data_IF_733456620637
#
_entry.id   IF_733456620637
#
_cell.length_a   1.000
_cell.length_b   1.000
_cell.length_c   1.000
_cell.angle_alpha   90.00
_cell.angle_beta   90.00
_cell.angle_gamma   90.00
#
_symmetry.space_group_name_H-M   'P 1'
#
loop_
_entity.id
_entity.type
_entity.pdbx_description
1 polymer ?
#
# COMPACT_ATOMS: atom_id res chain seq x y z
N UNK A 1 11.08 -10.14 10.38
CA UNK A 1 9.81 -11.07 10.45
C UNK A 1 9.33 -10.72 11.75
N UNK A 2 7.55 -11.18 11.97
CA UNK A 2 6.53 -11.13 13.18
C UNK A 2 7.59 -12.00 14.34
N UNK A 3 7.60 -10.97 15.68
CA UNK A 3 7.87 -11.98 16.73
C UNK A 3 6.74 -13.20 17.57
N UNK A 4 5.89 -12.67 17.02
CA UNK A 4 4.07 -12.98 17.57
C UNK A 4 3.43 -12.20 16.71
N UNK A 5 2.01 -12.98 16.91
CA UNK A 5 0.51 -12.81 16.14
C UNK A 5 0.44 -11.65 16.63
N UNK A 6 -0.03 -10.57 15.88
CA UNK A 6 -1.14 -9.12 16.36
C UNK A 6 -1.73 -8.32 14.45
N UNK A 7 -1.16 -7.34 14.91
CA UNK A 7 -1.99 -6.88 14.15
C UNK A 7 -0.93 -5.43 13.01
N UNK A 8 -0.88 -5.10 11.75
CA UNK A 8 -0.60 -4.02 11.38
C UNK A 8 -1.18 -3.17 10.65
N UNK A 9 -0.44 -1.99 10.69
CA UNK A 9 -1.08 -0.90 9.85
C UNK A 9 -0.45 -0.11 8.98
N UNK A 10 -0.89 -0.16 7.79
CA UNK A 10 -0.59 0.42 6.23
C UNK A 10 -1.02 2.21 6.33
N UNK A 11 0.46 2.96 6.34
CA UNK A 11 -0.27 4.69 6.35
C UNK A 11 0.41 4.91 4.84
N UNK A 12 -0.28 4.87 3.86
CA UNK A 12 0.29 5.60 2.26
C UNK A 12 -0.27 6.76 2.35
N UNK A 13 0.65 7.67 1.52
CA UNK A 13 0.61 8.96 1.02
C UNK A 13 1.59 8.76 -0.50
N UNK A 14 0.48 8.91 -1.73
CA UNK A 14 1.27 8.74 -3.10
C UNK A 14 0.97 10.05 -3.80
N UNK A 15 1.64 11.25 -4.32
CA UNK A 15 1.64 11.90 -4.84
C UNK A 15 2.70 12.15 -5.63
N UNK A 16 2.55 12.19 -7.10
CA UNK A 16 3.99 12.15 -8.12
C UNK A 16 3.12 12.82 -9.33
N UNK A 17 4.39 13.25 -9.81
CA UNK A 17 4.24 13.59 -11.54
C UNK A 17 4.66 12.30 -12.39
N UNK A 18 5.30 11.76 -12.20
CA UNK A 18 5.59 10.90 -13.30
C UNK A 18 4.98 9.36 -13.08
N UNK A 19 5.73 8.16 -13.57
CA UNK A 19 4.96 7.09 -12.71
C UNK A 19 5.78 7.21 -11.79
N UNK A 20 4.83 6.07 -10.83
CA UNK A 20 5.30 5.75 -9.38
C UNK A 20 4.27 4.80 -8.77
N UNK A 21 4.83 3.98 -7.95
CA UNK A 21 4.16 2.90 -7.04
C UNK A 21 4.68 2.47 -5.97
N UNK A 22 3.79 1.55 -4.88
CA UNK A 22 4.09 1.30 -3.68
C UNK A 22 3.29 -0.06 -3.58
N UNK A 23 4.46 -1.00 -3.28
CA UNK A 23 3.74 -2.22 -3.21
C UNK A 23 4.36 -3.07 -1.83
N UNK A 24 3.34 -4.01 -1.42
CA UNK A 24 3.95 -4.67 0.00
C UNK A 24 3.35 -5.92 -0.09
N UNK A 25 4.06 -6.90 -0.06
CA UNK A 25 3.83 -8.54 -0.30
C UNK A 25 4.04 -8.94 1.05
N UNK A 26 3.40 -9.86 1.33
CA UNK A 26 3.27 -10.80 2.66
C UNK A 26 3.61 -12.15 2.53
N UNK A 27 4.89 -12.89 2.88
CA UNK A 27 4.86 -14.53 3.06
C UNK A 27 4.62 -14.78 4.07
N UNK A 28 4.24 -15.75 3.86
CA UNK A 28 4.34 -17.30 5.29
C UNK A 28 5.22 -17.46 5.69
N UNK A 29 5.65 -18.19 6.60
CA UNK A 29 6.40 -19.07 7.37
C UNK A 29 7.48 -19.84 6.22
N UNK A 30 7.16 -20.04 5.09
CA UNK A 30 7.86 -20.65 4.56
C UNK A 30 8.38 -20.26 2.95
N UNK A 31 8.17 -19.09 3.11
CA UNK A 31 8.65 -18.25 2.20
C UNK A 31 7.59 -18.19 1.10
N UNK A 32 6.27 -18.35 1.28
CA UNK A 32 5.90 -18.25 -0.18
C UNK A 32 5.01 -16.54 0.24
N UNK A 33 4.87 -16.60 -1.24
CA UNK A 33 3.79 -14.94 -0.99
C UNK A 33 2.24 -15.39 -0.91
N UNK A 34 2.05 -14.96 0.00
CA UNK A 34 -0.10 -15.13 0.53
C UNK A 34 -0.28 -14.05 -0.51
N UNK A 35 -1.18 -13.92 -1.25
CA UNK A 35 -2.05 -13.80 -2.20
C UNK A 35 -3.55 -13.96 -1.85
N UNK A 36 -4.09 -12.51 -2.29
CA UNK A 36 -5.48 -12.33 -1.50
C UNK A 36 -6.62 -12.35 -2.94
N UNK A 37 -7.10 -13.44 -3.51
CA UNK A 37 -7.33 -13.47 -4.65
C UNK A 37 -6.58 -13.11 -6.05
N UNK A 38 -5.46 -13.90 -5.98
CA UNK A 38 -4.57 -13.87 -7.03
C UNK A 38 -3.47 -12.08 -6.89
N UNK A 39 -3.48 -11.63 -5.79
CA UNK A 39 -3.34 -9.83 -6.39
C UNK A 39 -2.43 -9.79 -4.84
N UNK A 40 -1.33 -8.87 -4.73
CA UNK A 40 -0.70 -8.54 -3.68
C UNK A 40 -1.52 -8.22 -2.38
N UNK A 41 -0.92 -7.87 -1.59
CA UNK A 41 -1.51 -7.57 0.01
C UNK A 41 -1.50 -5.65 -0.11
N UNK A 42 -0.99 -5.24 -0.59
CA UNK A 42 -0.54 -3.53 -0.69
C UNK A 42 -0.17 -3.32 -2.38
N UNK A 43 -1.25 -2.46 -3.19
CA UNK A 43 -0.27 -2.03 -4.39
C UNK A 43 -0.95 -0.59 -4.66
N UNK A 44 -0.39 0.12 -4.48
CA UNK A 44 -1.00 1.33 -5.23
C UNK A 44 -0.10 2.29 -6.38
N UNK A 45 -0.32 2.26 -7.56
CA UNK A 45 0.49 2.56 -8.71
C UNK A 45 -0.48 4.21 -9.40
N UNK A 46 0.53 4.97 -9.79
CA UNK A 46 0.01 5.96 -9.90
C UNK A 46 1.17 6.70 -11.47
N UNK A 47 0.42 6.41 -12.49
CA UNK A 47 0.78 7.16 -13.71
C UNK A 47 1.48 8.68 -13.77
N UNK A 48 0.11 9.74 -12.94
CA UNK A 48 1.06 11.24 -12.81
C UNK A 48 0.21 11.71 -11.91
N UNK A 49 0.28 12.72 -11.86
CA UNK A 49 -0.95 14.03 -10.54
C UNK A 49 -1.98 13.75 -10.48
N UNK A 50 -2.69 13.85 -11.59
CA UNK A 50 -3.86 13.83 -12.00
C UNK A 50 -4.88 12.36 -12.04
N UNK A 51 -3.79 11.44 -12.74
CA UNK A 51 -4.65 10.23 -12.80
C UNK A 51 -5.74 9.36 -11.33
N UNK A 52 -7.05 8.90 -11.74
CA UNK A 52 -7.54 8.57 -10.97
C UNK A 52 -7.31 6.60 -10.73
N UNK A 53 -5.72 6.65 -10.17
CA UNK A 53 -5.81 5.44 -9.44
C UNK A 53 -5.78 4.77 -8.23
N UNK A 54 -6.78 4.27 -7.81
CA UNK A 54 -7.43 4.15 -6.33
C UNK A 54 -6.02 2.58 -5.98
N UNK A 55 -6.19 2.66 -4.53
CA UNK A 55 -5.42 1.78 -3.55
C UNK A 55 -6.07 0.57 -3.79
N UNK A 56 -5.24 -0.75 -4.08
CA UNK A 56 -5.63 -2.13 -4.45
C UNK A 56 -4.82 -2.48 -2.32
N UNK A 57 -5.99 -2.87 -1.87
CA UNK A 57 -5.64 -4.02 -1.00
C UNK A 57 -6.41 -5.04 -0.64
N UNK A 58 -5.60 -6.07 -0.01
CA UNK A 58 -5.65 -7.50 -0.22
C UNK A 58 -6.94 -8.08 -1.53
N UNK A 59 -6.23 -7.53 -2.41
CA UNK A 59 -7.29 -7.38 -4.07
C UNK A 59 -8.35 -6.22 -4.30
N UNK A 60 -8.48 -5.76 -3.49
CA UNK A 60 -9.80 -4.78 -3.10
C UNK A 60 -9.66 -3.60 -3.75
N UNK A 61 -9.93 -2.75 -4.48
CA UNK A 61 -9.49 -1.14 -4.95
C UNK A 61 -10.70 -0.36 -3.79
N UNK A 62 -9.44 0.23 -2.86
CA UNK A 62 -10.19 1.51 -2.50
C UNK A 62 -10.82 2.83 -3.31
N UNK A 63 -12.12 2.82 -3.62
CA UNK A 63 -12.59 3.98 -4.49
C UNK A 63 -12.41 5.48 -3.42
N UNK A 64 -12.49 5.53 -2.50
CA UNK A 64 -11.88 6.49 -1.58
C UNK A 64 -10.76 6.97 -1.53
N UNK A 65 -9.85 6.04 -1.98
CA UNK A 65 -7.90 6.56 -2.03
C UNK A 65 -7.81 7.83 -3.05
N UNK A 66 -8.62 8.27 -3.56
CA UNK A 66 -8.33 9.57 -4.69
C UNK A 66 -9.90 10.49 -4.70
N UNK A 67 -9.03 11.76 -4.56
CA UNK A 67 -9.75 12.65 -4.50
C UNK A 67 -10.33 13.60 -5.44
N UNK A 68 -11.09 13.44 -6.07
CA UNK A 68 -11.37 14.69 -7.17
C UNK A 68 -11.76 15.93 -6.92
N UNK A 69 -10.52 16.74 -7.37
CA UNK A 69 -10.31 18.43 -6.78
C UNK A 69 -11.24 18.88 -8.25
N UNK A 70 -11.33 18.59 -9.46
CA UNK A 70 -11.72 18.96 -10.79
C UNK A 70 -12.20 18.07 -11.92
N UNK A 71 -12.80 18.80 -12.72
CA UNK A 71 -13.04 17.52 -14.09
C UNK A 71 -11.67 16.97 -14.76
N UNK A 72 -11.21 15.87 -14.24
CA UNK A 72 -9.90 14.96 -14.95
C UNK A 72 -8.96 15.05 -13.87
N UNK A 73 -9.54 15.78 -12.83
CA UNK A 73 -7.87 15.94 -11.81
C UNK A 73 -8.39 15.44 -9.90
N UNK A 74 -7.43 14.15 -10.45
CA UNK A 74 -7.30 13.57 -9.20
C UNK A 74 -6.10 13.32 -8.08
N UNK A 75 -6.78 13.98 -6.54
CA UNK A 75 -5.24 13.69 -5.99
C UNK A 75 -5.18 12.50 -4.93
N UNK A 76 -4.02 11.69 -4.21
CA UNK A 76 -4.71 10.84 -3.62
C UNK A 76 -4.97 11.11 -2.08
N UNK A 77 -5.85 10.98 -1.03
CA UNK A 77 -6.31 10.93 -0.57
C UNK A 77 -5.75 11.11 0.81
N UNK A 78 -5.78 11.89 1.89
CA UNK A 78 -4.71 12.11 2.89
C UNK A 78 -5.01 11.14 4.09
N UNK A 79 -4.63 10.30 4.81
CA UNK A 79 -4.90 9.85 6.45
C UNK A 79 -5.23 8.32 5.93
N UNK A 80 -4.99 7.83 4.85
CA UNK A 80 -5.40 6.48 4.43
C UNK A 80 -4.56 5.39 5.41
N UNK A 81 -5.61 4.62 5.79
CA UNK A 81 -5.33 3.67 6.92
C UNK A 81 -6.04 2.15 6.20
N UNK A 82 -4.60 0.86 6.23
CA UNK A 82 -5.44 -0.20 6.01
C UNK A 82 -4.53 -1.08 7.43
N UNK A 83 -5.46 -1.93 7.51
CA UNK A 83 -5.12 -3.18 9.13
C UNK A 83 -5.24 -4.17 8.39
N UNK A 84 -4.49 -5.32 8.72
CA UNK A 84 -4.10 -6.48 8.57
C UNK A 84 -3.37 -7.26 9.90
N UNK A 85 -4.13 -8.27 10.02
CA UNK A 85 -3.70 -9.45 10.57
C UNK A 85 -2.27 -9.86 10.39
N UNK A 86 -1.07 -10.13 10.92
CA UNK A 86 0.01 -10.75 10.92
C UNK A 86 0.34 -11.91 11.37
N UNK A 87 0.51 -13.39 11.21
CA UNK A 87 0.86 -14.00 12.33
C UNK A 87 1.91 -14.12 12.51
N UNK A 88 3.01 -15.07 13.73
CA UNK A 88 4.29 -15.12 13.85
C UNK A 88 5.06 -15.62 12.95
N UNK A 89 5.84 -15.43 12.68
CA UNK A 89 7.18 -15.72 11.88
C UNK A 89 6.95 -15.19 10.42
N UNK A 90 5.75 -14.78 10.29
CA UNK A 90 5.33 -14.17 8.87
C UNK A 90 6.43 -12.94 8.74
N UNK A 91 6.49 -12.37 7.56
CA UNK A 91 7.48 -11.03 6.99
C UNK A 91 6.31 -10.38 5.91
N UNK A 92 6.87 -9.24 5.61
CA UNK A 92 6.49 -8.45 4.87
C UNK A 92 7.48 -7.94 4.44
N UNK A 93 7.40 -7.17 2.99
CA UNK A 93 8.13 -6.80 1.94
C UNK A 93 7.52 -5.36 1.25
N UNK A 94 8.22 -4.20 1.44
CA UNK A 94 7.93 -3.08 1.29
C UNK A 94 8.87 -2.60 -0.06
N UNK A 95 8.03 -2.40 -1.80
CA UNK A 95 8.77 -1.89 -2.03
C UNK A 95 8.64 -0.88 -3.26
N UNK A 96 9.51 0.36 -3.25
CA UNK A 96 9.28 1.51 -4.23
C UNK A 96 9.60 1.65 -5.22
N UNK A 97 8.99 1.80 -6.42
CA UNK A 97 9.03 1.96 -8.00
C UNK A 97 9.10 3.28 -8.48
N UNK A 98 9.91 4.09 -8.70
CA UNK A 98 9.47 5.27 -9.80
C UNK A 98 10.08 6.25 -8.86
N UNK A 99 9.79 7.46 -9.49
CA UNK A 99 10.56 8.67 -8.43
C UNK A 99 9.01 9.58 -7.64
N UNK A 100 8.45 8.95 -6.31
CA UNK A 100 7.22 9.84 -6.15
C UNK A 100 8.08 10.69 -5.29
N UNK A 101 7.28 12.01 -5.57
CA UNK A 101 7.21 13.19 -4.73
C UNK A 101 8.18 13.32 -3.47
N UNK A 102 8.63 14.51 -2.96
CA UNK A 102 9.23 13.83 -1.68
C UNK A 102 8.99 13.93 -0.47
N UNK A 103 7.18 14.54 -0.77
CA UNK A 103 6.33 14.09 0.44
C UNK A 103 5.65 12.95 0.91
N UNK A 104 5.52 12.31 -0.36
CA UNK A 104 5.09 10.55 -0.29
C UNK A 104 5.88 9.66 1.00
N UNK A 105 4.62 9.10 0.95
CA UNK A 105 5.60 7.98 1.95
C UNK A 105 4.58 6.43 2.21
N UNK A 106 5.39 5.67 2.62
CA UNK A 106 4.96 4.51 2.97
C UNK A 106 5.24 4.38 4.39
N UNK A 107 4.24 4.36 5.02
CA UNK A 107 4.31 3.71 6.63
C UNK A 107 4.24 2.45 7.21
N UNK A 108 4.26 1.66 7.42
CA UNK A 108 3.81 0.24 8.37
C UNK A 108 4.57 0.57 9.80
N UNK A 109 3.56 0.16 10.59
CA UNK A 109 3.44 0.27 11.87
C UNK A 109 2.86 -1.18 12.83
N UNK A 110 3.57 -1.76 13.34
CA UNK A 110 3.39 -2.88 14.26
C UNK A 110 4.12 -2.92 15.82
N UNK A 111 3.54 -3.92 16.34
CA UNK A 111 3.85 -3.68 17.68
C UNK A 111 4.67 -5.22 17.73
N UNK A 112 4.57 -5.98 16.42
CA UNK A 112 5.31 -7.29 16.68
C UNK A 112 6.50 -7.62 15.88
N UNK A 113 6.90 -6.60 15.72
CA UNK A 113 8.45 -6.98 14.92
C UNK A 113 9.31 -6.58 15.86
#
# INVERSE_FOLDING_TARGET
MAKKDGSMKISPFLYTYTQAKYIIRLFDVSGNEILFNSKLLFHWFRPDDKANFPVYFKGAADAGSMVQQGPGDFSPKQGLKYNFDIKKDQRIEIETQGNPESNSFIKVESDVF
#
